data_IF_957682567240
#
_entry.id   IF_957682567240
#
_cell.length_a   1.000
_cell.length_b   1.000
_cell.length_c   1.000
_cell.angle_alpha   90.00
_cell.angle_beta   90.00
_cell.angle_gamma   90.00
#
_symmetry.space_group_name_H-M   'P 1'
#
loop_
_entity.id
_entity.type
_entity.pdbx_description
1 polymer ?
#
# COMPACT_ATOMS: atom_id res chain seq x y z
N UNK A 1 26.85 26.18 -14.14
CA UNK A 1 25.67 26.59 -13.88
C UNK A 1 24.85 26.12 -14.77
N UNK A 2 24.31 25.08 -15.16
CA UNK A 2 23.03 24.70 -15.12
C UNK A 2 22.29 25.31 -15.17
N UNK A 3 20.80 25.84 -15.97
CA UNK A 3 19.65 26.40 -15.35
C UNK A 3 18.88 25.45 -14.27
N UNK A 4 18.48 25.65 -13.01
CA UNK A 4 17.38 25.55 -12.03
C UNK A 4 16.31 24.73 -13.21
N UNK A 5 16.26 23.15 -13.87
CA UNK A 5 14.66 23.46 -13.87
C UNK A 5 14.42 22.65 -12.46
N UNK A 6 13.14 23.62 -12.22
CA UNK A 6 12.95 23.60 -10.54
C UNK A 6 12.03 22.33 -10.69
N UNK A 7 12.78 21.49 -10.20
CA UNK A 7 12.11 20.08 -9.15
C UNK A 7 10.65 20.70 -8.72
N UNK A 8 10.19 21.41 -9.00
CA UNK A 8 8.77 21.70 -7.93
C UNK A 8 7.66 21.32 -8.21
N UNK A 9 8.25 20.05 -7.85
CA UNK A 9 6.58 19.20 -8.31
C UNK A 9 6.93 18.11 -7.39
N UNK A 10 7.72 17.36 -6.37
CA UNK A 10 7.48 16.17 -6.01
C UNK A 10 7.28 15.77 -4.85
N UNK A 11 6.02 15.11 -4.47
CA UNK A 11 5.73 14.73 -3.03
C UNK A 11 6.43 13.89 -2.24
N UNK A 12 7.62 13.29 -3.00
CA UNK A 12 8.08 12.39 -2.16
C UNK A 12 9.33 13.76 -1.28
N UNK A 13 9.64 14.56 -2.04
CA UNK A 13 10.52 15.65 -1.37
C UNK A 13 10.24 16.56 -0.32
N UNK A 14 8.52 17.08 -0.88
CA UNK A 14 7.80 18.11 0.51
C UNK A 14 7.76 16.97 1.76
N UNK A 15 7.54 15.48 1.26
CA UNK A 15 7.34 14.71 2.31
C UNK A 15 8.41 14.43 3.35
N UNK A 16 9.72 13.88 2.75
CA UNK A 16 10.94 13.79 2.94
C UNK A 16 11.84 15.32 3.99
N UNK A 17 11.12 16.32 3.46
CA UNK A 17 11.59 17.62 4.30
C UNK A 17 10.55 17.89 5.43
N UNK A 18 8.98 17.25 5.67
CA UNK A 18 8.62 17.38 6.83
C UNK A 18 8.67 16.53 7.52
N UNK A 19 9.60 15.10 7.31
CA UNK A 19 10.00 14.21 8.34
C UNK A 19 11.25 15.09 9.22
N UNK A 20 12.40 15.26 8.43
CA UNK A 20 13.48 15.68 8.92
C UNK A 20 12.76 16.97 9.73
N UNK A 21 12.10 18.23 9.32
CA UNK A 21 11.61 19.34 9.79
C UNK A 21 10.93 18.52 11.70
N UNK A 22 10.31 17.28 11.91
CA UNK A 22 10.03 16.85 12.80
C UNK A 22 10.96 16.11 13.84
N UNK A 23 11.82 15.07 12.96
CA UNK A 23 13.01 14.94 13.84
C UNK A 23 14.27 15.51 14.04
N UNK A 24 14.46 16.40 13.44
CA UNK A 24 15.35 17.30 13.57
C UNK A 24 14.90 18.72 14.24
N UNK A 25 13.97 18.48 14.91
CA UNK A 25 13.37 19.71 15.72
C UNK A 25 13.91 19.58 17.05
N UNK A 26 14.79 20.68 18.19
CA UNK A 26 15.41 20.54 19.14
C UNK A 26 14.62 20.02 20.65
N UNK A 27 12.92 19.65 20.27
CA UNK A 27 12.44 19.30 21.48
C UNK A 27 12.24 17.57 21.24
N UNK A 28 12.56 17.29 19.42
CA UNK A 28 12.20 15.99 19.79
C UNK A 28 13.45 15.04 20.34
N UNK A 29 13.19 13.98 20.89
CA UNK A 29 14.05 13.14 21.96
C UNK A 29 13.68 13.18 23.35
N UNK A 30 12.81 14.21 23.49
CA UNK A 30 12.60 14.77 24.88
C UNK A 30 10.85 13.98 25.18
N UNK A 31 9.94 14.78 25.68
CA UNK A 31 9.11 14.67 26.03
C UNK A 31 7.85 15.01 25.15
N UNK A 32 8.09 15.38 23.91
CA UNK A 32 7.19 16.41 23.00
C UNK A 32 7.32 15.40 21.77
N UNK A 33 8.17 14.33 21.43
CA UNK A 33 7.88 14.01 20.47
C UNK A 33 6.44 13.22 19.83
N UNK A 34 5.54 13.25 20.68
CA UNK A 34 4.06 12.44 20.18
C UNK A 34 3.53 13.82 19.86
N UNK A 35 3.45 15.16 20.06
CA UNK A 35 2.81 16.33 19.57
C UNK A 35 3.37 16.71 18.41
N UNK A 36 4.92 16.97 18.45
CA UNK A 36 5.56 17.04 16.96
C UNK A 36 4.78 16.62 16.21
N UNK A 37 4.99 15.14 15.66
CA UNK A 37 4.50 13.63 15.25
C UNK A 37 2.94 14.40 14.57
N UNK A 38 2.16 14.39 16.09
CA UNK A 38 0.92 14.88 15.92
C UNK A 38 0.27 15.83 15.08
N UNK A 39 1.01 17.54 15.09
CA UNK A 39 0.97 18.50 14.38
C UNK A 39 1.57 18.19 13.10
N UNK A 40 2.91 17.71 12.65
CA UNK A 40 2.66 17.67 11.47
C UNK A 40 1.64 16.67 10.54
N UNK A 41 1.30 15.59 11.31
CA UNK A 41 0.04 14.65 10.20
C UNK A 41 -1.03 14.92 10.34
N UNK A 42 -1.09 15.98 11.74
CA UNK A 42 -2.69 16.89 11.32
C UNK A 42 -2.82 17.92 10.21
N UNK A 43 -1.95 18.88 10.47
CA UNK A 43 -1.48 19.82 9.64
C UNK A 43 -0.40 20.25 8.80
N UNK A 44 0.38 19.24 9.00
CA UNK A 44 1.56 19.63 7.75
C UNK A 44 1.54 18.64 6.74
N UNK A 45 0.97 17.42 6.95
CA UNK A 45 1.44 16.41 5.88
C UNK A 45 0.07 16.64 5.15
N UNK A 46 0.40 16.41 3.48
CA UNK A 46 -0.39 16.41 2.72
C UNK A 46 -1.15 15.14 2.58
N UNK A 47 -2.51 15.14 1.96
CA UNK A 47 -2.82 13.49 1.80
C UNK A 47 -2.75 14.09 0.06
N UNK A 48 -2.02 13.41 -0.73
CA UNK A 48 -1.65 12.96 -2.20
C UNK A 48 -3.29 12.85 -2.59
N UNK A 49 -3.92 12.63 -3.67
CA UNK A 49 -5.19 12.38 -4.18
C UNK A 49 -4.61 11.62 -5.48
N UNK A 50 -5.08 10.68 -5.72
CA UNK A 50 -5.14 9.95 -7.36
C UNK A 50 -4.86 10.98 -8.31
N UNK A 51 -6.04 12.03 -8.08
CA UNK A 51 -5.97 13.10 -9.53
C UNK A 51 -4.87 13.49 -9.05
N UNK A 52 -4.17 14.18 -8.26
CA UNK A 52 -2.77 14.92 -8.02
C UNK A 52 -1.58 14.01 -8.32
N UNK A 53 -2.00 12.69 -8.21
CA UNK A 53 -1.00 11.86 -8.95
C UNK A 53 -1.15 11.77 -10.30
N UNK A 54 -2.21 11.89 -11.30
CA UNK A 54 -2.55 11.68 -12.41
C UNK A 54 -2.17 13.45 -13.11
N UNK A 55 -1.99 14.08 -12.51
CA UNK A 55 -2.05 15.24 -13.10
C UNK A 55 -0.37 15.45 -13.11
N UNK A 56 0.29 15.37 -11.82
CA UNK A 56 1.56 15.63 -12.06
C UNK A 56 2.63 14.16 -12.69
N UNK A 57 2.00 13.15 -12.98
CA UNK A 57 2.14 12.14 -14.10
C UNK A 57 2.17 12.90 -16.07
N UNK A 58 1.30 13.37 -15.79
CA UNK A 58 0.62 14.04 -17.09
C UNK A 58 1.61 15.20 -17.71
N UNK A 59 1.85 16.01 -16.65
CA UNK A 59 2.90 17.15 -16.42
C UNK A 59 4.07 16.85 -16.94
N UNK A 60 4.73 15.58 -16.07
CA UNK A 60 6.50 15.11 -17.10
C UNK A 60 6.33 14.54 -18.56
N UNK A 61 4.98 13.53 -18.70
CA UNK A 61 5.05 12.80 -19.70
C UNK A 61 4.57 14.17 -20.90
N UNK A 62 3.86 15.25 -20.94
CA UNK A 62 4.02 16.12 -21.90
C UNK A 62 4.80 17.09 -21.66
N UNK A 63 5.88 16.91 -20.73
CA UNK A 63 6.84 17.82 -20.57
C UNK A 63 6.30 19.53 -20.71
N UNK A 64 5.33 19.39 -19.71
CA UNK A 64 4.79 20.78 -19.06
C UNK A 64 5.54 21.54 -18.31
N UNK A 65 5.69 22.88 -18.37
CA UNK A 65 6.63 23.42 -17.37
C UNK A 65 6.06 24.34 -16.51
N UNK A 66 6.38 24.06 -15.05
CA UNK A 66 5.94 24.92 -13.91
C UNK A 66 4.96 23.73 -12.90
N UNK A 67 4.31 24.48 -12.29
CA UNK A 67 4.18 23.34 -10.85
C UNK A 67 2.49 22.98 -11.57
N UNK A 68 1.94 21.30 -11.42
CA UNK A 68 1.11 20.52 -11.57
C UNK A 68 -0.46 21.27 -11.34
N UNK A 69 -0.25 22.19 -10.25
CA UNK A 69 -1.29 22.66 -9.79
C UNK A 69 -1.63 23.90 -10.54
N UNK A 70 -0.79 24.72 -11.72
CA UNK A 70 -1.08 26.24 -12.14
C UNK A 70 -1.74 26.07 -13.71
N UNK A 71 -1.88 24.54 -13.67
CA UNK A 71 -2.46 24.56 -15.11
C UNK A 71 -3.75 24.27 -15.24
N UNK A 72 -4.56 25.09 -16.48
CA UNK A 72 -5.86 24.59 -16.02
C UNK A 72 -6.24 23.37 -16.22
N UNK A 73 -7.69 22.71 -15.72
CA UNK A 73 -8.08 21.53 -15.91
C UNK A 73 -8.46 21.16 -16.92
N UNK A 74 -8.73 21.66 -18.24
CA UNK A 74 -9.00 21.62 -19.12
C UNK A 74 -8.06 21.66 -19.76
N UNK A 75 -6.67 21.84 -19.80
CA UNK A 75 -5.50 21.22 -20.49
C UNK A 75 -5.32 19.64 -20.47
N UNK A 76 -5.84 19.05 -18.72
CA UNK A 76 -5.49 18.11 -18.66
C UNK A 76 -6.34 17.06 -18.86
N UNK A 77 -7.89 17.55 -19.14
CA UNK A 77 -8.57 16.68 -20.12
C UNK A 77 -8.67 16.54 -21.02
N UNK A 78 -7.88 17.63 -21.71
CA UNK A 78 -7.91 17.41 -23.28
C UNK A 78 -7.19 16.32 -23.88
N UNK A 79 -5.79 16.19 -22.96
CA UNK A 79 -4.54 15.69 -23.16
C UNK A 79 -5.02 14.22 -22.96
N UNK A 80 -5.82 13.79 -21.66
CA UNK A 80 -6.54 12.36 -21.69
C UNK A 80 -7.08 11.97 -23.03
N UNK A 81 -8.55 13.21 -23.47
CA UNK A 81 -9.21 12.53 -24.02
C UNK A 81 -8.48 12.73 -25.84
N UNK A 82 -7.19 13.38 -26.39
CA UNK A 82 -6.68 13.25 -27.53
C UNK A 82 -5.71 11.97 -27.19
N UNK A 83 -4.98 11.28 -26.13
CA UNK A 83 -4.43 10.13 -26.30
C UNK A 83 -5.46 8.78 -25.78
N UNK A 84 -6.48 9.19 -25.45
CA UNK A 84 -7.10 7.73 -25.32
C UNK A 84 -7.76 7.33 -26.84
N UNK A 85 -8.38 8.89 -27.34
CA UNK A 85 -8.14 8.75 -29.32
C UNK A 85 -7.26 8.19 -29.96
N UNK A 86 -6.14 8.87 -29.90
CA UNK A 86 -4.79 7.99 -30.42
C UNK A 86 -4.55 6.98 -29.67
N UNK A 87 -4.57 6.35 -29.12
CA UNK A 87 -4.44 5.22 -28.65
C UNK A 87 -5.66 3.84 -28.49
N UNK A 88 -6.90 4.31 -29.80
CA UNK A 88 -7.67 3.34 -29.52
C UNK A 88 -8.52 3.09 -28.40
N UNK A 89 -8.20 3.72 -27.10
CA UNK A 89 -8.72 3.30 -25.31
C UNK A 89 -10.02 3.37 -25.19
N UNK A 90 -11.10 2.89 -25.14
CA UNK A 90 -12.64 2.95 -24.86
C UNK A 90 -12.45 4.08 -23.31
N UNK A 91 -13.77 4.53 -23.01
CA UNK A 91 -13.92 5.15 -21.60
C UNK A 91 -14.14 3.81 -20.80
N UNK A 92 -13.80 2.72 -20.98
CA UNK A 92 -14.13 1.18 -19.72
C UNK A 92 -13.64 0.18 -20.26
N UNK A 93 -13.24 -0.39 -19.63
CA UNK A 93 -13.08 -1.92 -20.43
C UNK A 93 -14.21 -2.72 -21.00
N UNK A 94 -15.60 -2.59 -19.85
CA UNK A 94 -16.84 -3.33 -19.74
C UNK A 94 -17.80 -1.86 -20.62
N UNK A 95 -19.02 -2.41 -21.19
CA UNK A 95 -19.98 -1.23 -22.10
C UNK A 95 -20.61 -0.09 -20.53
N UNK A 96 -20.25 1.27 -21.30
CA UNK A 96 -20.59 1.87 -20.50
C UNK A 96 -21.58 3.27 -21.18
N UNK A 97 -22.45 3.79 -20.36
CA UNK A 97 -23.19 5.01 -21.03
C UNK A 97 -22.14 6.63 -20.24
N UNK A 98 -21.04 6.62 -19.49
CA UNK A 98 -20.33 7.71 -19.24
C UNK A 98 -19.66 7.66 -20.14
N UNK A 99 -19.31 9.20 -20.42
CA UNK A 99 -18.59 9.88 -21.44
C UNK A 99 -17.10 10.14 -21.09
N UNK A 100 -16.28 9.70 -21.68
CA UNK A 100 -14.77 10.01 -21.56
C UNK A 100 -14.86 11.77 -20.70
N UNK A 101 -15.40 12.41 -21.09
CA UNK A 101 -15.14 13.85 -20.46
C UNK A 101 -15.65 14.25 -19.71
N UNK A 102 -16.16 13.26 -19.06
CA UNK A 102 -16.79 13.32 -17.31
C UNK A 102 -16.39 12.21 -16.68
N UNK A 103 -15.86 10.93 -16.85
CA UNK A 103 -14.84 10.22 -16.55
C UNK A 103 -13.30 11.14 -16.36
N UNK A 104 -13.21 11.48 -17.15
CA UNK A 104 -11.33 12.19 -17.34
C UNK A 104 -11.95 13.54 -15.77
N UNK A 105 -12.87 14.40 -16.03
CA UNK A 105 -13.15 15.17 -14.79
C UNK A 105 -12.76 14.40 -13.57
N UNK A 106 -13.69 12.90 -13.24
CA UNK A 106 -13.53 12.40 -12.08
C UNK A 106 -12.64 11.94 -11.77
N UNK A 107 -11.99 11.26 -12.46
CA UNK A 107 -10.41 10.45 -12.49
C UNK A 107 -9.21 12.07 -12.09
N UNK A 108 -9.43 13.11 -12.26
CA UNK A 108 -8.45 14.00 -12.04
C UNK A 108 -8.81 14.97 -10.67
N UNK A 109 -9.57 14.31 -9.81
CA UNK A 109 -9.95 15.14 -8.63
C UNK A 109 -11.05 14.48 -8.01
N UNK A 110 -10.57 13.17 -7.90
CA UNK A 110 -11.06 11.64 -6.76
C UNK A 110 -10.02 11.58 -6.12
N UNK A 111 -9.90 11.62 -4.93
CA UNK A 111 -9.21 10.54 -3.51
C UNK A 111 -8.38 9.46 -4.03
N UNK A 112 -9.35 8.60 -4.90
CA UNK A 112 -8.95 7.59 -5.42
C UNK A 112 -9.90 6.98 -6.43
N UNK A 113 -9.48 5.54 -7.25
CA UNK A 113 -10.32 4.93 -8.41
C UNK A 113 -10.22 3.56 -8.34
N UNK A 114 -11.35 2.83 -8.91
CA UNK A 114 -11.08 1.64 -9.03
C UNK A 114 -9.75 1.52 -10.32
N UNK A 115 -8.92 0.13 -9.26
CA UNK A 115 -8.08 -0.26 -9.71
C UNK A 115 -7.51 -0.53 -11.59
N UNK A 116 -8.94 -0.94 -12.08
CA UNK A 116 -9.21 -0.91 -13.52
C UNK A 116 -9.39 0.48 -14.21
N UNK A 117 -9.34 1.67 -13.61
CA UNK A 117 -9.01 2.76 -14.29
C UNK A 117 -7.30 2.62 -14.34
N UNK A 118 -6.92 2.78 -13.53
CA UNK A 118 -5.23 2.62 -13.45
C UNK A 118 -4.52 1.62 -14.99
N UNK A 119 -5.29 0.59 -15.29
CA UNK A 119 -5.08 -0.13 -16.14
C UNK A 119 -5.51 0.63 -17.54
N UNK A 120 -6.73 1.29 -17.67
CA UNK A 120 -7.34 2.02 -18.47
C UNK A 120 -6.29 2.84 -19.05
N UNK A 121 -6.03 3.77 -18.29
CA UNK A 121 -5.11 4.83 -18.21
C UNK A 121 -3.85 4.45 -18.62
N UNK A 122 -3.33 3.39 -18.45
CA UNK A 122 -1.67 2.51 -19.10
C UNK A 122 -2.08 2.37 -20.58
N UNK A 123 -3.18 1.98 -21.24
CA UNK A 123 -3.39 2.10 -22.75
C UNK A 123 -3.55 3.08 -22.92
N UNK A 124 -4.71 4.27 -22.50
CA UNK A 124 -5.08 5.38 -23.06
C UNK A 124 -3.88 6.84 -22.74
N UNK A 125 -2.85 6.57 -22.19
CA UNK A 125 -1.72 7.44 -22.21
C UNK A 125 0.04 6.99 -22.31
N UNK A 126 -0.32 5.55 -22.85
CA UNK A 126 0.98 4.75 -23.21
C UNK A 126 1.54 4.47 -21.72
N UNK A 127 1.52 4.29 -20.95
CA UNK A 127 2.51 4.14 -19.48
C UNK A 127 2.99 2.83 -19.73
N UNK A 128 4.27 2.86 -19.31
CA UNK A 128 5.19 1.85 -19.12
C UNK A 128 4.71 0.95 -17.89
N UNK A 129 5.45 0.06 -17.58
CA UNK A 129 4.59 -1.35 -16.45
C UNK A 129 5.24 -0.55 -15.52
N UNK A 130 6.32 0.24 -15.21
CA UNK A 130 6.61 0.88 -14.28
C UNK A 130 5.65 1.75 -13.56
N UNK A 131 5.14 2.71 -14.60
CA UNK A 131 4.62 3.59 -14.43
C UNK A 131 3.15 2.62 -13.93
N UNK A 132 2.37 2.15 -14.68
CA UNK A 132 1.16 1.23 -14.44
C UNK A 132 1.99 0.77 -12.58
N UNK A 133 2.40 0.02 -12.03
CA UNK A 133 3.06 -0.23 -11.10
C UNK A 133 3.23 0.80 -9.46
N UNK A 134 3.62 1.96 -10.48
CA UNK A 134 3.57 2.87 -9.80
C UNK A 134 2.34 3.79 -9.04
N UNK A 135 1.36 3.73 -10.09
CA UNK A 135 0.32 4.34 -9.89
C UNK A 135 -0.61 3.28 -8.93
N UNK A 136 -0.82 1.91 -9.42
CA UNK A 136 -1.39 0.93 -8.07
C UNK A 136 -0.60 1.13 -6.74
N UNK A 137 1.09 1.01 -6.69
CA UNK A 137 1.47 1.34 -5.01
C UNK A 137 1.24 2.50 -4.02
N UNK A 138 1.38 3.57 -5.34
CA UNK A 138 1.49 4.74 -4.70
C UNK A 138 0.50 5.55 -4.95
N UNK A 139 -0.06 5.55 -5.56
CA UNK A 139 -1.31 6.20 -6.09
C UNK A 139 -2.72 5.75 -4.92
N UNK A 140 -2.89 4.46 -5.34
CA UNK A 140 -3.96 3.22 -5.10
C UNK A 140 -3.67 2.58 -3.59
N UNK A 141 -2.23 2.73 -3.08
CA UNK A 141 -1.64 1.89 -1.85
C UNK A 141 -2.29 0.10 -1.99
N UNK A 142 -1.98 0.04 -3.08
CA UNK A 142 -2.57 -1.43 -3.79
C UNK A 142 -1.31 -2.33 -4.39
N UNK A 143 -1.29 -3.20 -4.46
CA UNK A 143 -0.17 -4.14 -4.89
C UNK A 143 -0.25 -4.25 -6.33
N UNK A 144 0.95 -3.81 -6.65
CA UNK A 144 1.63 -4.04 -8.19
C UNK A 144 0.74 -5.38 -9.18
N UNK A 145 1.01 -5.27 -10.39
CA UNK A 145 0.44 -6.33 -11.36
C UNK A 145 0.20 -7.65 -10.82
N UNK A 146 -0.68 -8.08 -10.57
CA UNK A 146 -1.04 -9.37 -10.37
C UNK A 146 -0.90 -10.53 -11.54
N UNK A 147 -0.04 -10.95 -10.91
CA UNK A 147 0.99 -12.70 -11.65
C UNK A 147 -0.30 -13.81 -11.92
N UNK A 148 -1.07 -13.39 -11.39
CA UNK A 148 -1.94 -14.81 -11.02
C UNK A 148 -3.30 -14.05 -11.76
N UNK A 149 -3.77 -13.56 -12.25
CA UNK A 149 -5.04 -12.65 -12.53
C UNK A 149 -4.54 -12.32 -13.97
N UNK A 150 -5.22 -13.28 -14.80
CA UNK A 150 -5.52 -13.20 -16.82
C UNK A 150 -5.63 -11.88 -16.81
N UNK A 151 -6.10 -10.73 -16.19
CA UNK A 151 -6.80 -10.16 -17.27
C UNK A 151 -5.51 -8.86 -16.64
N UNK A 152 -4.72 -8.78 -15.70
CA UNK A 152 -3.55 -8.33 -15.58
C UNK A 152 -2.70 -8.68 -16.45
N UNK A 153 -2.46 -10.20 -16.42
CA UNK A 153 -1.29 -10.41 -17.27
C UNK A 153 -1.52 -9.98 -18.72
N UNK A 154 -2.58 -9.95 -19.30
CA UNK A 154 -2.64 -9.63 -20.69
C UNK A 154 -2.21 -8.03 -20.50
N UNK A 155 -3.05 -7.54 -20.08
CA UNK A 155 -2.73 -5.53 -19.50
C UNK A 155 -1.08 -5.62 -19.34
N UNK A 156 -0.38 -6.04 -18.77
CA UNK A 156 1.54 -6.35 -18.80
C UNK A 156 1.56 -6.34 -19.97
N UNK A 157 1.62 -7.97 -20.05
CA UNK A 157 1.91 -8.16 -21.90
C UNK A 157 1.94 -6.85 -23.04
N UNK A 158 0.54 -6.53 -23.19
CA UNK A 158 0.72 -5.13 -23.96
C UNK A 158 1.38 -3.95 -23.37
N UNK A 159 2.09 -3.58 -22.55
CA UNK A 159 2.25 -2.33 -21.67
C UNK A 159 4.15 -2.69 -22.03
N UNK A 160 4.34 -3.99 -21.48
CA UNK A 160 5.73 -4.54 -22.26
C UNK A 160 6.28 -4.63 -23.78
N UNK A 161 4.96 -4.71 -24.45
CA UNK A 161 5.35 -4.48 -25.95
C UNK A 161 4.73 -3.76 -26.68
N UNK A 162 4.00 -2.48 -26.05
CA UNK A 162 3.78 -0.95 -26.38
C UNK A 162 2.81 -1.24 -27.46
N UNK A 163 1.78 -2.54 -26.79
CA UNK A 163 0.49 -3.02 -27.67
C UNK A 163 -0.62 -2.36 -27.51
N UNK A 164 -1.56 -1.57 -28.50
CA UNK A 164 -2.86 -0.88 -28.19
C UNK A 164 -3.50 -1.30 -27.39
N UNK A 165 -4.78 -0.83 -27.08
CA UNK A 165 -6.21 -1.62 -26.79
C UNK A 165 -6.90 -2.59 -27.32
N UNK A 166 -6.91 -2.48 -28.66
CA UNK A 166 -7.33 -3.35 -29.59
C UNK A 166 -6.51 -4.86 -29.88
N UNK A 167 -5.14 -4.57 -29.83
CA UNK A 167 -4.48 -5.91 -29.33
C UNK A 167 -5.22 -6.81 -27.91
N UNK A 168 -4.94 -5.67 -26.24
CA UNK A 168 -5.64 -6.61 -25.39
C UNK A 168 -7.11 -7.03 -25.44
N UNK A 169 -7.97 -6.12 -26.85
CA UNK A 169 -9.18 -6.74 -26.89
C UNK A 169 -9.27 -8.49 -27.60
N UNK A 170 -8.18 -8.35 -28.92
CA UNK A 170 -7.81 -9.25 -29.41
C UNK A 170 -7.06 -11.10 -28.51
N UNK A 171 -6.58 -10.56 -27.93
CA UNK A 171 -5.81 -11.37 -26.34
C UNK A 171 -6.91 -12.23 -25.51
N UNK A 172 -7.26 -10.97 -24.25
CA UNK A 172 -8.86 -11.11 -23.97
C UNK A 172 -9.71 -11.90 -24.60
N UNK A 173 -10.33 -12.09 -26.00
CA UNK A 173 -10.65 -13.05 -26.70
C UNK A 173 -10.44 -14.48 -26.57
N UNK A 174 -9.02 -14.51 -27.10
CA UNK A 174 -8.33 -15.59 -27.32
C UNK A 174 -8.43 -16.61 -25.59
N UNK A 175 -8.12 -15.94 -24.88
CA UNK A 175 -8.27 -16.51 -23.51
C UNK A 175 -9.39 -16.73 -22.91
N UNK A 176 -10.52 -16.35 -23.33
CA UNK A 176 -11.93 -16.67 -23.13
C UNK A 176 -12.00 -18.04 -23.72
N UNK A 177 -11.49 -17.82 -24.87
CA UNK A 177 -12.04 -19.45 -25.45
C UNK A 177 -10.63 -20.43 -25.26
N UNK A 178 -9.76 -20.41 -24.53
CA UNK A 178 -8.76 -21.11 -23.85
C UNK A 178 -9.50 -22.57 -23.50
N UNK A 179 -9.61 -23.83 -23.65
CA UNK A 179 -9.46 -24.84 -22.47
C UNK A 179 -8.66 -24.36 -21.58
N UNK A 180 -9.00 -24.67 -20.02
CA UNK A 180 -8.34 -25.50 -18.94
C UNK A 180 -7.26 -26.17 -18.97
N UNK A 181 -6.23 -25.72 -19.37
CA UNK A 181 -4.91 -26.42 -18.89
C UNK A 181 -5.59 -28.10 -18.44
N UNK A 182 -5.18 -29.04 -18.45
CA UNK A 182 -5.35 -30.54 -17.71
C UNK A 182 -4.13 -30.32 -16.61
N UNK A 183 -5.09 -30.09 -15.42
CA UNK A 183 -4.75 -30.07 -14.28
C UNK A 183 -3.95 -31.68 -13.63
N UNK A 184 -2.40 -31.16 -14.14
CA UNK A 184 -1.56 -32.52 -13.64
C UNK A 184 -0.23 -32.12 -12.97
N UNK A 185 -0.03 -31.03 -12.79
CA UNK A 185 1.71 -30.61 -11.98
C UNK A 185 1.40 -29.23 -11.60
N UNK A 186 1.43 -28.55 -12.97
CA UNK A 186 1.46 -26.72 -12.29
C UNK A 186 0.51 -26.25 -11.16
N UNK A 187 -0.43 -26.89 -10.94
CA UNK A 187 -1.95 -25.84 -9.91
C UNK A 187 -0.69 -26.06 -8.43
N UNK A 188 -0.10 -27.43 -8.05
CA UNK A 188 0.39 -27.91 -6.53
C UNK A 188 1.87 -26.59 -6.67
N UNK A 189 2.64 -26.72 -7.74
CA UNK A 189 3.99 -25.55 -8.00
C UNK A 189 3.17 -24.54 -7.66
N UNK A 190 1.66 -23.97 -8.05
CA UNK A 190 1.73 -22.70 -8.06
C UNK A 190 1.15 -22.51 -6.37
N UNK A 191 0.90 -23.40 -5.51
CA UNK A 191 0.57 -23.07 -3.79
C UNK A 191 1.65 -23.06 -3.66
N UNK A 192 2.77 -23.68 -4.21
CA UNK A 192 4.05 -23.73 -3.00
C UNK A 192 5.09 -22.43 -3.97
N UNK A 193 4.87 -22.23 -5.17
CA UNK A 193 5.85 -20.79 -5.55
C UNK A 193 5.19 -19.48 -4.76
N UNK A 194 6.17 -18.96 -4.02
CA UNK A 194 5.36 -17.34 -4.17
C UNK A 194 5.55 -16.56 -4.93
N UNK A 195 5.07 -15.78 -4.18
CA UNK A 195 5.00 -14.40 -5.15
C UNK A 195 5.90 -14.12 -6.50
N UNK A 196 7.00 -13.82 -5.87
CA UNK A 196 8.41 -13.64 -6.80
C UNK A 196 8.32 -14.65 -7.74
N UNK A 197 8.41 -16.26 -7.89
CA UNK A 197 8.94 -17.28 -8.47
C UNK A 197 7.35 -17.22 -9.80
N UNK A 198 6.42 -17.09 -9.59
CA UNK A 198 4.94 -16.45 -10.49
C UNK A 198 4.97 -15.48 -11.60
N UNK A 199 6.06 -14.18 -10.44
CA UNK A 199 6.29 -12.85 -11.73
C UNK A 199 7.59 -13.37 -12.16
N UNK A 200 8.79 -14.12 -12.01
CA UNK A 200 9.42 -13.92 -12.85
C UNK A 200 9.54 -15.38 -13.94
N UNK A 201 8.60 -16.41 -13.91
CA UNK A 201 8.21 -17.16 -15.12
C UNK A 201 6.74 -15.97 -15.68
N UNK A 202 6.23 -14.92 -15.42
CA UNK A 202 5.42 -14.05 -16.50
C UNK A 202 6.49 -13.12 -16.91
N UNK A 203 7.17 -12.73 -16.37
CA UNK A 203 8.59 -12.14 -16.96
C UNK A 203 9.37 -12.62 -18.09
N UNK A 204 9.32 -14.08 -17.96
CA UNK A 204 10.01 -14.51 -18.83
C UNK A 204 9.27 -14.88 -20.24
N UNK A 205 8.08 -14.37 -20.41
CA UNK A 205 6.94 -14.72 -21.80
C UNK A 205 7.61 -13.59 -22.39
N UNK A 206 8.09 -13.44 -23.77
CA UNK A 206 8.58 -12.93 -25.17
C UNK A 206 7.70 -13.04 -26.10
N UNK A 207 6.69 -13.68 -26.27
CA UNK A 207 5.48 -14.04 -27.62
C UNK A 207 3.93 -14.44 -26.81
N UNK A 208 3.24 -14.26 -27.87
CA UNK A 208 1.87 -14.88 -27.43
C UNK A 208 1.65 -15.90 -26.88
N UNK A 209 2.67 -17.53 -28.06
CA UNK A 209 1.96 -18.64 -27.56
C UNK A 209 2.65 -18.92 -25.74
N UNK A 210 3.60 -17.85 -25.54
CA UNK A 210 4.30 -18.03 -24.27
C UNK A 210 3.13 -17.58 -23.13
N UNK A 211 2.67 -16.55 -23.44
CA UNK A 211 1.55 -15.65 -22.91
C UNK A 211 0.33 -16.50 -22.72
N UNK A 212 -0.19 -17.47 -23.88
CA UNK A 212 -1.44 -18.29 -23.99
C UNK A 212 -0.98 -19.50 -22.94
N UNK A 213 -0.44 -20.14 -23.30
CA UNK A 213 0.32 -21.17 -22.67
C UNK A 213 0.55 -20.99 -21.01
N UNK A 214 0.72 -19.48 -20.34
CA UNK A 214 0.93 -19.18 -19.02
C UNK A 214 -0.62 -18.40 -18.62
N UNK A 215 -1.56 -18.36 -19.72
CA UNK A 215 -3.17 -18.11 -19.20
C UNK A 215 -3.69 -19.38 -18.89
N UNK A 216 -3.82 -20.00 -19.96
CA UNK A 216 -4.36 -21.78 -20.05
C UNK A 216 -4.04 -22.09 -18.57
N UNK A 217 -2.61 -22.37 -18.20
CA UNK A 217 -2.78 -22.56 -17.07
C UNK A 217 -3.14 -21.97 -15.66
N UNK A 218 -3.63 -20.30 -16.13
CA UNK A 218 -4.26 -19.84 -15.11
C UNK A 218 -5.54 -20.30 -14.99
N UNK A 219 -6.31 -20.89 -15.51
CA UNK A 219 -7.33 -21.12 -16.16
C UNK A 219 -8.04 -22.40 -15.11
N UNK A 220 -8.71 -21.97 -14.21
CA UNK A 220 -8.84 -22.69 -12.98
C UNK A 220 -10.44 -23.00 -13.07
N UNK A 221 -11.10 -24.35 -13.05
CA UNK A 221 -12.54 -24.69 -12.98
C UNK A 221 -13.09 -24.01 -11.68
N UNK A 222 -12.37 -23.95 -10.68
CA UNK A 222 -13.06 -23.20 -9.80
C UNK A 222 -12.77 -21.57 -9.23
N UNK A 223 -12.90 -20.82 -9.38
CA UNK A 223 -12.57 -19.29 -9.03
C UNK A 223 -12.46 -18.74 -7.40
N UNK A 224 -11.11 -19.29 -7.23
CA UNK A 224 -10.65 -19.64 -5.68
C UNK A 224 -9.94 -18.34 -6.14
N UNK A 225 -10.38 -16.90 -5.09
CA UNK A 225 -9.70 -15.58 -5.19
C UNK A 225 -8.23 -16.09 -4.35
N UNK A 226 -6.95 -16.30 -5.33
CA UNK A 226 -5.94 -16.19 -4.34
C UNK A 226 -4.97 -15.60 -3.94
N UNK A 227 -5.32 -15.34 -2.41
CA UNK A 227 -4.73 -14.51 -1.30
C UNK A 227 -3.48 -14.69 -1.56
N UNK A 228 -2.51 -13.60 -2.16
CA UNK A 228 -1.07 -13.66 -1.86
C UNK A 228 -0.46 -14.54 -0.95
N UNK A 229 -0.42 -16.00 -1.43
CA UNK A 229 0.87 -16.51 -0.84
C UNK A 229 1.58 -16.09 0.12
N UNK A 230 2.62 -15.18 -0.48
CA UNK A 230 3.89 -14.56 0.32
C UNK A 230 3.52 -13.91 1.28
N UNK A 231 2.48 -13.04 0.73
CA UNK A 231 1.82 -12.06 1.73
C UNK A 231 0.84 -12.45 2.99
N UNK A 232 0.37 -13.66 3.07
CA UNK A 232 -0.43 -14.21 4.14
C UNK A 232 0.97 -15.31 5.54
N UNK A 233 2.12 -15.50 4.40
CA UNK A 233 3.03 -16.70 4.78
C UNK A 233 4.30 -15.07 5.86
N UNK A 234 4.40 -14.21 5.18
CA UNK A 234 4.93 -13.03 6.03
C UNK A 234 3.96 -12.28 7.43
N UNK A 235 2.80 -11.97 7.14
CA UNK A 235 1.61 -12.03 7.76
C UNK A 235 1.90 -13.04 9.20
N UNK A 236 1.78 -14.19 9.48
CA UNK A 236 1.54 -15.58 9.60
C UNK A 236 3.37 -14.73 10.47
N UNK A 237 3.91 -15.38 10.25
CA UNK A 237 5.31 -14.98 10.71
C UNK A 237 5.58 -14.05 11.48
N UNK A 238 5.26 -12.71 10.96
CA UNK A 238 4.97 -11.11 11.86
C UNK A 238 4.22 -11.48 13.02
N UNK A 239 3.30 -11.64 12.91
CA UNK A 239 1.84 -12.41 13.88
C UNK A 239 2.27 -13.01 14.87
N UNK A 240 3.03 -14.24 14.23
CA UNK A 240 3.62 -15.17 15.56
C UNK A 240 4.78 -14.61 16.06
N UNK A 241 5.81 -14.02 15.60
CA UNK A 241 6.62 -13.33 16.97
C UNK A 241 6.37 -12.45 17.43
N UNK A 242 5.14 -11.21 16.97
CA UNK A 242 4.22 -10.55 17.89
C UNK A 242 3.43 -10.73 18.80
N UNK A 243 3.22 -12.52 18.59
CA UNK A 243 2.47 -13.20 19.94
C UNK A 243 3.48 -13.50 20.91
N UNK A 244 5.19 -13.61 20.75
CA UNK A 244 5.85 -13.89 21.01
C UNK A 244 6.80 -12.54 22.32
N UNK A 245 6.55 -11.90 21.50
CA UNK A 245 6.97 -10.27 22.09
C UNK A 245 5.95 -10.28 23.50
N UNK A 246 4.60 -10.07 23.04
CA UNK A 246 3.68 -9.70 23.85
C UNK A 246 3.77 -10.84 25.16
N UNK A 247 3.92 -12.50 24.63
CA UNK A 247 3.98 -13.02 25.75
C UNK A 247 5.44 -13.02 27.06
N UNK A 248 6.08 -13.12 25.91
CA UNK A 248 7.46 -12.22 26.99
C UNK A 248 6.98 -11.36 28.07
N UNK A 249 6.31 -10.11 27.48
CA UNK A 249 6.02 -8.86 27.95
C UNK A 249 5.26 -9.41 29.72
N UNK A 250 4.09 -10.09 29.16
CA UNK A 250 3.19 -10.28 30.01
C UNK A 250 3.96 -11.41 30.79
N UNK A 251 4.62 -11.97 30.86
CA UNK A 251 5.58 -12.72 31.54
C UNK A 251 6.41 -12.29 33.04
N UNK A 252 7.32 -11.37 32.21
CA UNK A 252 7.88 -10.05 32.81
C UNK A 252 7.44 -9.68 34.30
N UNK A 253 6.15 -8.88 34.35
CA UNK A 253 5.45 -8.53 35.56
C UNK A 253 3.77 -9.53 35.11
N UNK A 254 4.02 -10.13 35.56
CA UNK A 254 2.32 -11.83 35.71
C UNK A 254 1.61 -10.83 37.09
N UNK A 255 0.45 -10.88 36.39
CA UNK A 255 -0.98 -10.87 37.45
C UNK A 255 -0.95 -11.17 38.13
N UNK A 256 -0.80 -12.59 38.60
CA UNK A 256 -0.71 -13.52 39.85
C UNK A 256 0.77 -14.27 39.07
N UNK A 257 0.57 -14.81 40.97
CA UNK A 257 1.80 -15.78 41.26
C UNK A 257 1.98 -17.21 40.66
N UNK A 258 2.57 -17.78 39.63
CA UNK A 258 2.61 -18.70 38.86
C UNK A 258 2.32 -19.04 37.62
N UNK A 259 1.44 -17.39 37.19
CA UNK A 259 1.08 -17.32 35.76
C UNK A 259 2.21 -16.80 34.57
N UNK A 260 1.80 -18.11 33.58
CA UNK A 260 2.88 -17.52 32.57
C UNK A 260 2.04 -18.19 30.96
N UNK A 261 2.16 -17.01 30.13
CA UNK A 261 1.52 -16.93 29.12
C UNK A 261 2.54 -17.55 28.08
N UNK A 262 1.95 -18.17 27.12
CA UNK A 262 2.79 -18.77 26.16
C UNK A 262 2.57 -18.05 24.92
N UNK A 263 3.27 -18.26 23.81
CA UNK A 263 2.33 -16.99 22.55
C UNK A 263 1.20 -17.68 21.97
N UNK A 264 0.96 -19.27 22.31
CA UNK A 264 -0.67 -19.48 21.94
C UNK A 264 -1.70 -19.12 22.87
N UNK A 265 -1.66 -18.38 24.07
CA UNK A 265 -2.26 -17.91 24.38
C UNK A 265 -2.76 -16.15 24.30
N UNK A 266 -1.89 -15.59 23.56
CA UNK A 266 -2.13 -14.31 23.20
C UNK A 266 -3.09 -14.14 21.76
N UNK A 267 -4.36 -13.70 22.29
CA UNK A 267 -5.12 -13.50 21.58
C UNK A 267 -4.71 -12.41 20.20
N UNK A 268 -5.78 -12.13 19.15
CA UNK A 268 -6.13 -10.74 18.56
C UNK A 268 -6.44 -9.53 19.59
N UNK A 269 -7.20 -10.19 20.36
CA UNK A 269 -7.70 -8.84 21.47
C UNK A 269 -6.44 -8.30 22.42
N UNK A 270 -5.83 -9.09 22.09
CA UNK A 270 -4.10 -8.62 23.58
C UNK A 270 -3.28 -8.03 22.55
N UNK A 271 -3.25 -8.30 21.13
CA UNK A 271 -2.44 -7.62 20.26
C UNK A 271 -3.15 -6.46 20.02
N UNK A 272 -4.07 -6.51 19.74
CA UNK A 272 -5.21 -4.93 19.59
C UNK A 272 -4.81 -3.78 20.81
N UNK A 273 -5.02 -4.40 22.10
CA UNK A 273 -4.81 -4.01 23.70
C UNK A 273 -3.19 -3.27 23.58
N UNK A 274 -2.39 -4.02 23.04
CA UNK A 274 -1.24 -3.49 23.33
C UNK A 274 -0.58 -2.19 22.09
N UNK A 275 -1.32 -2.76 21.08
CA UNK A 275 -0.76 -1.99 19.86
C UNK A 275 -1.39 -0.21 19.77
N UNK A 276 -2.53 -0.40 20.66
CA UNK A 276 -3.49 0.69 20.38
C UNK A 276 -3.97 0.85 21.69
N UNK A 277 -2.94 1.10 22.85
CA UNK A 277 -2.86 0.44 24.69
C UNK A 277 -3.45 2.50 24.80
N UNK A 278 -3.36 3.20 23.97
CA UNK A 278 -3.62 4.54 24.39
C UNK A 278 -4.79 5.23 24.20
N UNK A 279 -5.54 4.27 22.91
CA UNK A 279 -6.58 4.78 22.08
C UNK A 279 -7.66 5.12 23.41
N UNK A 280 -8.69 5.41 23.81
CA UNK A 280 -10.22 6.11 24.67
C UNK A 280 -10.56 4.74 24.56
N UNK A 281 -11.07 4.19 25.60
CA UNK A 281 -12.44 3.29 25.82
C UNK A 281 -13.85 4.34 25.75
N UNK A 282 -14.80 3.77 24.97
CA UNK A 282 -15.82 4.34 25.04
C UNK A 282 -16.68 3.80 26.54
N UNK A 283 -17.84 4.18 26.83
CA UNK A 283 -18.74 4.00 27.49
C UNK A 283 -19.19 2.32 27.65
N UNK A 284 -18.50 1.63 27.12
CA UNK A 284 -19.11 0.14 27.51
C UNK A 284 -17.63 -0.33 27.37
N UNK A 285 -16.26 0.18 27.67
CA UNK A 285 -15.42 -0.34 27.71
C UNK A 285 -14.58 -0.70 26.94
N UNK A 286 -15.13 -0.56 25.09
CA UNK A 286 -14.77 -0.63 24.09
C UNK A 286 -13.59 0.02 23.28
N UNK A 287 -12.90 0.16 22.26
CA UNK A 287 -12.12 1.39 21.83
C UNK A 287 -12.69 2.09 21.25
N UNK A 288 -12.67 3.34 21.17
CA UNK A 288 -13.09 4.30 20.36
C UNK A 288 -13.18 4.27 19.31
N UNK A 289 -14.14 4.64 18.05
CA UNK A 289 -14.19 4.24 16.57
C UNK A 289 -13.16 5.16 16.33
N UNK A 290 -12.50 4.58 15.08
CA UNK A 290 -11.24 5.34 14.35
C UNK A 290 -12.36 6.74 13.75
N UNK A 291 -13.37 7.01 13.38
CA UNK A 291 -14.17 7.64 12.88
C UNK A 291 -13.88 8.93 14.04
N UNK A 292 -13.68 8.83 15.31
CA UNK A 292 -13.39 9.74 16.31
C UNK A 292 -11.86 10.28 16.65
N UNK A 293 -11.00 9.64 15.65
CA UNK A 293 -9.72 10.78 15.83
C UNK A 293 -9.53 11.57 14.67
N UNK A 294 -9.13 12.62 14.91
CA UNK A 294 -8.58 13.90 14.21
C UNK A 294 -7.64 13.07 12.99
N UNK A 295 -6.98 12.31 13.05
CA UNK A 295 -5.97 11.13 12.15
C UNK A 295 -6.89 10.43 11.09
N UNK A 296 -8.14 10.17 11.51
CA UNK A 296 -9.06 9.16 10.68
C UNK A 296 -8.82 9.61 9.22
N UNK A 297 -8.96 10.68 8.67
CA UNK A 297 -8.74 10.81 7.22
C UNK A 297 -7.36 10.67 6.75
N UNK A 298 -6.37 10.75 7.12
CA UNK A 298 -4.69 9.94 6.96
C UNK A 298 -4.72 8.72 7.54
N UNK A 299 -5.24 7.95 8.57
CA UNK A 299 -5.07 6.61 8.54
C UNK A 299 -6.52 6.25 8.27
N UNK A 300 -7.47 6.60 7.19
CA UNK A 300 -8.79 6.12 6.66
C UNK A 300 -8.44 4.40 6.53
N UNK A 301 -8.57 3.20 7.22
CA UNK A 301 -8.88 1.89 7.45
C UNK A 301 -8.00 1.13 7.79
N UNK A 302 -6.74 1.66 8.46
CA UNK A 302 -5.23 1.19 8.54
C UNK A 302 -5.03 0.66 9.93
N UNK A 303 -6.29 0.96 10.90
CA UNK A 303 -6.27 0.31 11.91
C UNK A 303 -6.17 -0.97 12.15
N UNK A 304 -5.17 -1.30 13.18
CA UNK A 304 -4.95 -3.04 13.35
C UNK A 304 -5.94 -3.73 14.31
N UNK A 305 -6.94 -3.74 13.88
CA UNK A 305 -8.18 -4.61 14.78
C UNK A 305 -7.56 -5.98 15.09
N UNK A 306 -8.75 -6.34 15.99
CA UNK A 306 -8.97 -7.65 16.45
C UNK A 306 -9.93 -8.37 15.12
N UNK A 307 -10.22 -7.41 14.80
CA UNK A 307 -11.71 -8.14 14.00
C UNK A 307 -10.87 -8.23 12.26
N UNK A 308 -10.06 -7.22 11.69
CA UNK A 308 -8.98 -6.66 10.81
C UNK A 308 -7.91 -8.26 10.93
N UNK A 309 -7.44 -8.55 12.05
CA UNK A 309 -6.74 -9.83 12.49
C UNK A 309 -7.45 -11.24 12.12
N UNK A 310 -8.77 -11.43 12.95
CA UNK A 310 -9.22 -12.75 12.33
C UNK A 310 -9.84 -12.51 10.67
N UNK A 311 -10.51 -11.60 9.97
CA UNK A 311 -10.74 -11.38 8.89
C UNK A 311 -9.56 -11.91 7.73
N UNK A 312 -8.29 -11.66 7.81
CA UNK A 312 -6.97 -12.14 7.74
C UNK A 312 -7.07 -13.79 8.12
N UNK A 313 -6.93 -13.70 9.05
CA UNK A 313 -6.59 -15.69 9.32
C UNK A 313 -7.39 -16.23 8.97
N UNK A 314 -8.87 -15.89 9.00
CA UNK A 314 -9.88 -16.74 8.61
C UNK A 314 -10.00 -16.63 6.90
N UNK A 315 -9.36 -16.02 6.06
CA UNK A 315 -9.31 -15.69 4.70
C UNK A 315 -10.15 -15.22 4.34
N UNK A 316 -10.96 -14.55 4.83
CA UNK A 316 -12.24 -13.28 4.24
C UNK A 316 -11.60 -12.12 3.74
N UNK A 317 -10.67 -11.55 4.36
CA UNK A 317 -9.81 -10.76 3.75
C UNK A 317 -8.70 -10.80 3.42
N UNK A 318 -7.77 -10.31 1.95
CA UNK A 318 -5.96 -9.70 1.76
C UNK A 318 -5.28 -9.22 3.29
N UNK A 319 -4.41 -9.50 3.09
CA UNK A 319 -3.18 -8.66 3.72
C UNK A 319 -2.66 -7.70 2.86
N UNK A 320 -3.07 -6.53 3.65
CA UNK A 320 -2.20 -4.92 2.93
C UNK A 320 -1.20 -5.02 3.49
N UNK A 321 -0.39 -3.95 2.96
CA UNK A 321 0.65 -3.27 3.49
C UNK A 321 1.16 -2.89 4.29
N UNK A 322 -0.02 -2.37 4.90
CA UNK A 322 -0.31 -1.66 6.10
C UNK A 322 -0.27 -2.74 7.47
N UNK A 323 -0.90 -3.95 7.19
CA UNK A 323 -0.72 -4.61 8.11
C UNK A 323 0.83 -5.40 8.40
N UNK A 324 1.43 -5.42 7.57
CA UNK A 324 2.75 -5.93 7.84
C UNK A 324 3.56 -4.91 8.29
N UNK A 325 3.58 -3.68 7.69
CA UNK A 325 3.99 -2.41 8.31
C UNK A 325 4.02 -2.34 9.99
N UNK A 326 2.70 -2.35 10.44
CA UNK A 326 1.99 -2.23 12.01
C UNK A 326 2.60 -3.25 12.65
N UNK A 327 2.74 -4.80 12.19
CA UNK A 327 3.10 -5.71 12.75
C UNK A 327 4.76 -6.09 13.03
N UNK A 328 5.72 -5.37 11.83
CA UNK A 328 6.93 -5.14 11.97
C UNK A 328 7.40 -4.15 12.90
N UNK A 329 6.90 -2.88 12.90
CA UNK A 329 6.79 -1.85 12.98
C UNK A 329 6.85 -1.96 15.17
N UNK A 330 5.58 -3.19 15.10
CA UNK A 330 5.45 -3.59 16.61
C UNK A 330 6.68 -4.08 16.92
N UNK A 331 7.43 -5.45 16.01
CA UNK A 331 8.73 -6.12 16.29
C UNK A 331 10.08 -5.71 16.67
N UNK A 332 10.47 -3.91 15.79
CA UNK A 332 11.27 -3.32 15.86
C UNK A 332 11.26 -2.30 17.10
N UNK A 333 10.09 -1.91 17.70
CA UNK A 333 9.67 -0.71 18.71
C UNK A 333 9.80 -1.95 19.84
N UNK A 334 9.89 -3.22 20.18
CA UNK A 334 9.95 -4.05 21.51
C UNK A 334 11.19 -4.75 21.44
N UNK A 335 11.50 -4.97 20.68
CA UNK A 335 13.55 -5.72 20.65
C UNK A 335 14.54 -4.67 20.95
N UNK A 336 14.23 -3.45 21.77
CA UNK A 336 14.94 -2.39 22.33
C UNK A 336 16.52 -3.15 22.32
N UNK A 337 16.91 -4.35 22.93
CA UNK A 337 18.22 -4.33 23.63
C UNK A 337 19.18 -4.47 21.79
N UNK A 338 18.29 -4.94 20.74
CA UNK A 338 18.83 -4.76 19.66
C UNK A 338 18.99 -3.85 18.84
N UNK A 339 17.92 -2.62 19.01
CA UNK A 339 18.01 -1.61 18.08
C UNK A 339 17.75 -0.31 18.90
N UNK A 340 18.75 -0.18 20.08
CA UNK A 340 18.47 0.84 21.22
C UNK A 340 19.03 2.21 20.47
N UNK A 341 19.56 2.16 19.22
CA UNK A 341 20.17 3.65 18.75
C UNK A 341 18.60 3.83 17.65
N UNK A 342 18.18 4.78 17.73
CA UNK A 342 17.00 5.05 16.89
C UNK A 342 17.44 4.93 15.30
N UNK A 343 18.57 5.59 14.72
CA UNK A 343 18.61 5.98 13.36
C UNK A 343 19.26 4.79 12.91
N UNK A 344 20.09 3.69 13.52
CA UNK A 344 20.15 2.14 13.44
C UNK A 344 18.45 1.39 12.97
N UNK A 345 17.82 1.66 14.43
CA UNK A 345 16.85 0.92 14.20
C UNK A 345 15.91 1.36 13.12
N UNK A 346 15.81 2.72 12.71
CA UNK A 346 14.74 3.18 11.81
C UNK A 346 15.64 2.76 10.07
N UNK A 347 17.17 2.40 10.04
CA UNK A 347 17.80 1.80 8.53
C UNK A 347 17.50 0.38 8.77
N UNK A 348 17.56 -0.47 9.87
CA UNK A 348 17.63 -1.90 9.87
C UNK A 348 15.44 -1.97 9.20
N UNK A 349 14.82 -1.16 10.30
CA UNK A 349 12.95 -1.51 9.70
C UNK A 349 13.49 -1.18 8.42
N UNK A 350 13.63 -0.13 7.95
CA UNK A 350 13.30 0.13 6.32
C UNK A 350 13.78 -0.79 5.19
N UNK A 351 15.07 -1.51 5.84
CA UNK A 351 15.58 -2.68 5.44
C UNK A 351 14.66 -3.87 5.12
N UNK A 352 13.85 -3.78 6.37
CA UNK A 352 13.49 -5.14 6.72
C UNK A 352 12.13 -5.07 5.76
N UNK A 353 11.56 -4.30 6.11
CA UNK A 353 10.00 -4.19 5.64
C UNK A 353 10.04 -3.84 3.96
N UNK A 354 11.25 -3.15 3.56
CA UNK A 354 11.01 -2.83 2.21
C UNK A 354 11.13 -4.35 1.55
N UNK A 355 12.36 -5.18 2.24
CA UNK A 355 12.36 -6.42 1.34
C UNK A 355 10.52 -7.62 1.82
N UNK A 356 10.55 -7.14 3.03
CA UNK A 356 9.06 -7.92 3.50
C UNK A 356 8.04 -7.31 1.79
N UNK A 357 7.56 -5.86 1.59
CA UNK A 357 6.88 -5.55 0.47
C UNK A 357 7.05 -5.93 -1.30
N UNK A 358 8.29 -5.86 -1.10
CA UNK A 358 8.95 -5.98 -2.57
C UNK A 358 8.44 -7.97 -2.48
N UNK A 359 8.84 -8.66 -1.34
CA UNK A 359 8.54 -10.24 -1.80
C UNK A 359 6.89 -10.22 -1.89
N UNK A 360 5.99 -9.25 -1.24
CA UNK A 360 4.33 -9.06 -1.13
C UNK A 360 4.56 -8.97 -2.73
N UNK A 361 4.73 -7.95 -3.82
CA UNK A 361 4.21 -7.23 -4.92
C UNK A 361 3.77 -5.73 -4.06
N UNK A 362 4.43 -5.49 -2.86
CA UNK A 362 3.26 -4.02 -2.65
C UNK A 362 3.95 -2.86 -3.00
N UNK A 363 5.59 -2.66 -3.28
CA UNK A 363 6.59 -1.78 -3.61
C UNK A 363 6.52 -0.95 -1.89
N UNK A 364 7.78 -1.06 -2.57
CA UNK A 364 8.64 -0.42 -1.23
C UNK A 364 7.70 0.63 -0.34
N UNK A 365 8.20 1.31 0.34
CA UNK A 365 7.60 2.67 1.51
C UNK A 365 7.23 3.64 0.91
N UNK A 366 6.67 4.20 1.05
CA UNK A 366 6.42 5.87 0.52
C UNK A 366 5.93 6.65 1.42
N UNK A 367 7.15 7.50 1.81
CA UNK A 367 7.26 8.37 2.90
C UNK A 367 5.60 9.40 2.40
N UNK A 368 5.30 9.87 1.82
CA UNK A 368 4.12 10.67 1.12
C UNK A 368 2.93 9.85 1.68
N UNK A 369 2.80 8.89 1.79
CA UNK A 369 1.73 7.78 2.85
C UNK A 369 1.96 8.34 4.05
N UNK A 370 0.45 9.36 4.54
CA UNK A 370 0.64 9.68 6.22
C UNK A 370 0.63 8.88 7.23
N UNK A 371 0.45 7.28 6.99
CA UNK A 371 0.47 6.34 7.81
C UNK A 371 1.89 5.46 7.94
N UNK A 372 2.86 5.94 6.69
CA UNK A 372 3.91 5.08 6.61
C UNK A 372 5.13 6.12 7.17
N UNK A 373 4.93 7.44 6.96
CA UNK A 373 5.29 8.59 7.16
C UNK A 373 5.42 8.55 9.10
N UNK A 374 4.50 8.19 9.56
CA UNK A 374 4.15 8.20 10.78
C UNK A 374 4.90 7.00 11.73
N UNK A 375 5.06 5.94 11.07
CA UNK A 375 5.09 4.45 11.94
C UNK A 375 7.06 5.11 11.66
N UNK A 376 7.31 5.27 10.20
CA UNK A 376 8.86 6.01 10.67
C UNK A 376 9.36 7.03 11.43
N UNK A 377 8.47 8.32 11.45
CA UNK A 377 8.81 9.20 12.78
C UNK A 377 8.99 8.56 14.13
N UNK A 378 7.80 7.33 14.15
CA UNK A 378 8.27 6.82 15.94
C UNK A 378 9.24 6.14 15.88
N UNK A 379 9.94 5.64 15.03
CA UNK A 379 10.50 4.67 14.83
C UNK A 379 12.51 5.39 15.02
N UNK A 380 12.13 6.77 15.03
CA UNK A 380 13.27 7.62 15.23
C UNK A 380 13.38 8.43 16.85
N UNK A 381 11.99 8.04 17.65
CA UNK A 381 12.00 8.53 19.65
C UNK A 381 12.15 7.62 19.85
N UNK A 382 12.98 7.92 21.43
CA UNK A 382 13.70 6.83 22.24
C UNK A 382 12.84 5.67 22.65
N UNK A 383 11.28 6.14 23.00
CA UNK A 383 10.15 4.59 22.80
C UNK A 383 8.93 5.33 21.83
N UNK A 384 9.48 4.19 20.69
CA UNK A 384 8.43 3.99 19.90
C UNK A 384 7.09 3.79 19.94
N UNK A 385 6.76 2.93 20.52
CA UNK A 385 5.67 2.20 20.96
C UNK A 385 4.97 3.01 21.69
N UNK A 386 5.67 3.70 22.79
CA UNK A 386 4.50 4.76 23.38
C UNK A 386 4.68 6.17 22.68
N UNK A 387 5.58 6.40 21.83
CA UNK A 387 5.25 7.39 20.87
C UNK A 387 4.42 6.91 19.87
N UNK A 388 4.04 6.22 19.92
CA UNK A 388 3.02 5.76 18.58
C UNK A 388 1.25 5.72 19.43
N UNK A 389 1.70 5.16 20.57
CA UNK A 389 0.46 5.14 21.63
C UNK A 389 -0.31 6.80 21.76
N UNK A 390 0.84 7.55 22.15
CA UNK A 390 0.43 8.84 22.56
C UNK A 390 0.00 9.68 21.38
N UNK A 391 0.54 9.50 20.13
CA UNK A 391 0.04 10.60 18.79
C UNK A 391 -1.47 9.90 18.66
N UNK A 392 -1.49 8.38 18.82
CA UNK A 392 -2.67 8.21 19.19
C UNK A 392 -3.93 8.47 19.75
N UNK A 393 -3.54 8.58 20.78
CA UNK A 393 -4.12 9.66 22.41
C UNK A 393 -4.63 10.63 21.53
N UNK A 394 -3.55 11.63 21.69
CA UNK A 394 -3.49 13.32 21.02
C UNK A 394 -4.56 13.27 20.07
N UNK A 395 -4.82 12.41 19.60
CA UNK A 395 -6.03 12.10 17.98
C UNK A 395 -7.03 12.71 18.27
N UNK A 396 -7.53 11.86 19.72
CA UNK A 396 -9.14 11.33 20.23
C UNK A 396 -9.44 13.20 21.36
N UNK A 397 -8.24 13.83 20.94
CA UNK A 397 -8.23 14.60 22.08
C UNK A 397 -9.07 16.17 21.83
N UNK A 398 -8.29 16.13 20.44
CA UNK A 398 -8.40 17.44 19.36
C UNK A 398 -10.19 17.42 19.08
N UNK A 399 -10.56 16.50 19.36
CA UNK A 399 -12.28 16.34 18.92
C UNK A 399 -12.90 17.00 19.84
N UNK A 400 -12.75 17.33 21.28
CA UNK A 400 -13.36 18.04 22.16
C UNK A 400 -13.55 19.36 22.17
N UNK A 401 -13.46 20.36 21.00
CA UNK A 401 -13.63 21.63 21.00
C UNK A 401 -14.29 21.52 20.03
#
# INVERSE_FOLDING_TARGET
MEPEQIHSADFTNDAWELLYQVVDDDLFGEEDDPLLIYKALRHKMRIISFGDYLKRYICQKADLSGNYKDHPEDLYRRIIRDAFRENETPPSFTPTTAKLSALSKNWLNQQSVNRNVVFLLGFGLRMSVDDVNSFLTKALNEREINPKMPFEVICWYCYEHGFTFPKFQQLWKKYEKLEAAHQTYHAIIRKEEGTIGVRTYMQAITDENGLLSYLAKLKTSHGTSYMSVSARKHFMALYDETRKLIAKHYNEVPDKEGQHYSKEAISGGDIEKVILSAVPLDSYGNLSPAKKSALNRQFAGKRFSRQRMSDILNGVSEVTRFDLITLEFFIFSQNEDRFKNPQTRYAQYVDTINKILLDCCMGGLYITNPYECFVLMCLLSDDPLTTYADVWALSYEDNIG
#
